data_IF_521389484354
#
_entry.id   IF_521389484354
#
_cell.length_a   1.000
_cell.length_b   1.000
_cell.length_c   1.000
_cell.angle_alpha   90.00
_cell.angle_beta   90.00
_cell.angle_gamma   90.00
#
_symmetry.space_group_name_H-M   'P 1'
#
loop_
_entity.id
_entity.type
_entity.pdbx_description
1 polymer ?
#
# COMPACT_ATOMS: atom_id res chain seq x y z
N UNK A 1 47.60 7.05 14.16
CA UNK A 1 47.24 6.04 13.85
C UNK A 1 45.73 5.81 13.39
N UNK A 2 46.03 5.17 12.16
CA UNK A 2 44.30 5.02 10.93
C UNK A 2 43.23 4.19 11.80
N UNK A 3 42.46 4.08 12.47
CA UNK A 3 41.45 3.26 12.86
C UNK A 3 41.00 2.46 11.81
N UNK A 4 40.86 0.69 11.73
CA UNK A 4 40.65 0.32 10.86
C UNK A 4 38.88 0.54 9.85
N UNK A 5 38.14 0.78 8.78
CA UNK A 5 36.97 0.30 8.63
C UNK A 5 36.83 -0.89 7.86
N UNK A 6 36.15 -1.44 9.76
CA UNK A 6 35.56 -2.67 9.49
C UNK A 6 34.91 -2.98 10.56
N UNK A 7 33.91 -1.65 10.44
CA UNK A 7 33.05 -1.32 11.30
C UNK A 7 31.59 -0.98 11.06
N UNK A 8 31.11 -1.15 9.91
CA UNK A 8 30.01 -0.20 8.98
C UNK A 8 28.99 -0.99 8.20
N UNK A 9 29.07 -2.66 9.08
CA UNK A 9 28.16 -3.49 8.21
C UNK A 9 27.36 -3.91 9.06
N UNK A 10 26.64 -3.55 10.10
CA UNK A 10 25.56 -4.32 10.96
C UNK A 10 24.47 -3.52 11.06
N UNK A 11 24.15 -1.90 10.89
CA UNK A 11 23.25 -1.26 11.22
C UNK A 11 22.22 -1.30 9.58
N UNK A 12 22.61 -1.91 8.66
CA UNK A 12 21.55 -2.20 7.35
C UNK A 12 20.63 -3.03 7.81
N UNK A 13 21.09 -4.26 8.37
CA UNK A 13 20.29 -5.53 8.69
C UNK A 13 18.87 -4.86 9.39
N UNK A 14 19.10 -4.17 10.48
CA UNK A 14 17.99 -3.64 11.43
C UNK A 14 16.94 -3.10 10.99
N UNK A 15 17.23 -1.87 9.67
CA UNK A 15 16.20 -1.08 9.29
C UNK A 15 15.22 -2.03 8.06
N UNK A 16 15.85 -3.19 7.79
CA UNK A 16 14.44 -3.97 7.10
C UNK A 16 14.02 -4.70 8.12
N UNK A 17 14.33 -4.68 9.02
CA UNK A 17 13.41 -5.55 10.04
C UNK A 17 12.07 -5.09 10.62
N UNK A 18 12.91 -3.49 10.33
CA UNK A 18 12.04 -2.30 11.18
C UNK A 18 10.70 -2.54 9.79
N UNK A 19 11.01 -2.28 8.85
CA UNK A 19 10.42 -2.47 7.24
C UNK A 19 9.43 -3.67 7.24
N UNK A 20 9.38 -4.50 7.69
CA UNK A 20 8.87 -5.70 7.52
C UNK A 20 7.75 -5.76 8.83
N UNK A 21 8.09 -5.25 9.71
CA UNK A 21 6.96 -5.02 11.07
C UNK A 21 6.03 -4.11 10.80
N UNK A 22 6.77 -3.36 10.28
CA UNK A 22 5.82 -1.88 9.38
C UNK A 22 4.72 -2.18 8.49
N UNK A 23 5.16 -3.52 7.75
CA UNK A 23 3.72 -3.78 6.61
C UNK A 23 2.83 -4.64 7.72
N UNK A 24 2.91 -5.11 8.59
CA UNK A 24 2.07 -5.85 9.74
C UNK A 24 1.39 -4.99 10.19
N UNK A 25 1.13 -3.90 10.48
CA UNK A 25 0.50 -2.61 11.05
C UNK A 25 -1.30 -2.65 10.46
N UNK A 26 -1.24 -3.21 9.34
CA UNK A 26 -2.90 -3.58 8.72
C UNK A 26 -3.28 -4.81 9.58
N UNK A 27 -3.02 -5.56 10.43
CA UNK A 27 -4.04 -6.21 11.40
C UNK A 27 -4.82 -5.97 12.71
N UNK A 28 -4.82 -4.17 12.37
CA UNK A 28 -5.95 -4.07 12.90
C UNK A 28 -7.66 -4.38 13.09
N UNK A 29 -7.89 -5.03 12.22
CA UNK A 29 -9.00 -4.95 11.58
C UNK A 29 -9.39 -6.68 12.43
N UNK A 30 -8.98 -7.12 13.43
CA UNK A 30 -9.33 -8.54 14.09
C UNK A 30 -9.64 -8.12 15.43
N UNK A 31 -11.26 -7.69 15.60
CA UNK A 31 -11.96 -7.41 16.34
C UNK A 31 -12.14 -8.71 17.42
N UNK A 32 -11.69 -8.91 18.48
CA UNK A 32 -11.89 -10.16 19.67
C UNK A 32 -13.31 -10.07 20.18
N UNK A 33 -14.51 -10.61 19.92
CA UNK A 33 -15.50 -10.24 21.01
C UNK A 33 -15.32 -11.25 21.59
N UNK A 34 -15.32 -10.89 22.83
CA UNK A 34 -15.87 -12.15 23.81
C UNK A 34 -14.80 -12.82 24.54
N UNK A 35 -15.23 -13.69 25.46
CA UNK A 35 -14.34 -14.66 26.05
C UNK A 35 -14.13 -16.19 25.80
N UNK A 36 -15.07 -16.41 25.30
CA UNK A 36 -16.23 -17.69 24.65
C UNK A 36 -16.49 -17.40 23.91
N UNK A 37 -16.64 -16.47 22.98
CA UNK A 37 -16.76 -16.91 21.26
C UNK A 37 -15.51 -15.92 20.58
N UNK A 38 -15.13 -17.45 19.66
CA UNK A 38 -13.80 -16.75 18.68
C UNK A 38 -14.49 -16.46 17.13
N UNK A 39 -14.87 -14.93 16.99
CA UNK A 39 -15.40 -14.46 16.04
C UNK A 39 -14.31 -13.81 15.69
N UNK A 40 -14.58 -14.15 14.40
CA UNK A 40 -13.46 -12.78 13.11
C UNK A 40 -14.33 -12.11 12.17
N UNK A 41 -14.37 -10.56 12.54
CA UNK A 41 -14.96 -10.32 11.73
C UNK A 41 -14.91 -9.33 10.26
N UNK A 42 -14.91 -9.31 9.20
CA UNK A 42 -14.23 -8.57 8.35
C UNK A 42 -15.03 -7.79 8.00
N UNK A 43 -14.88 -6.56 8.31
CA UNK A 43 -15.89 -5.73 7.90
C UNK A 43 -16.07 -5.41 6.78
N UNK A 44 -14.88 -5.67 5.75
CA UNK A 44 -14.54 -4.98 3.92
C UNK A 44 -14.12 -6.15 3.35
N UNK A 45 -14.50 -7.03 2.60
CA UNK A 45 -14.01 -7.91 1.94
C UNK A 45 -13.58 -7.42 0.94
N UNK A 46 -12.46 -7.52 0.52
CA UNK A 46 -11.55 -7.26 -1.42
C UNK A 46 -11.72 -8.45 -2.03
N UNK A 47 -11.67 -8.30 -3.24
CA UNK A 47 -11.35 -9.42 -4.09
C UNK A 47 -10.24 -10.14 -3.66
N UNK A 48 -8.83 -9.61 -2.98
CA UNK A 48 -7.72 -10.45 -2.58
C UNK A 48 -8.19 -11.30 -1.58
N UNK A 49 -8.78 -11.26 -0.47
CA UNK A 49 -9.47 -12.16 0.37
C UNK A 49 -10.43 -13.12 0.28
N UNK A 50 -11.04 -13.35 -1.29
CA UNK A 50 -11.66 -14.03 -1.83
C UNK A 50 -10.98 -15.53 -1.62
N UNK A 51 -11.26 -16.72 -0.83
CA UNK A 51 -10.44 -17.69 -0.62
C UNK A 51 -11.61 -19.04 -0.02
N UNK A 52 -10.86 -20.07 0.33
CA UNK A 52 -11.35 -20.46 1.82
C UNK A 52 -10.65 -20.62 3.00
N UNK A 53 -11.37 -20.19 3.54
CA UNK A 53 -10.94 -20.00 5.47
C UNK A 53 -10.91 -21.06 6.46
N UNK A 54 -9.81 -21.94 7.03
CA UNK A 54 -9.93 -22.84 7.80
C UNK A 54 -10.05 -22.25 9.08
N UNK A 55 -11.14 -23.13 9.85
CA UNK A 55 -11.11 -22.56 11.31
C UNK A 55 -10.85 -23.76 12.12
N UNK A 56 -9.66 -24.06 13.24
CA UNK A 56 -9.32 -25.30 13.41
C UNK A 56 -9.52 -24.80 15.19
N UNK A 57 -10.42 -25.76 15.57
CA UNK A 57 -10.37 -26.17 16.97
C UNK A 57 -8.99 -27.12 17.70
N UNK A 58 -8.33 -26.97 18.55
CA UNK A 58 -7.42 -27.76 18.74
C UNK A 58 -8.20 -28.59 20.08
N UNK A 59 -8.85 -28.80 20.58
CA UNK A 59 -9.60 -30.04 21.95
C UNK A 59 -11.25 -29.53 21.83
N UNK A 60 -12.31 -30.24 21.32
CA UNK A 60 -11.55 -30.97 20.78
C UNK A 60 -10.79 -31.18 18.85
N UNK A 61 -10.31 -31.63 18.48
CA UNK A 61 -9.72 -31.18 16.80
C UNK A 61 -10.41 -31.75 15.65
N UNK A 62 -10.85 -30.22 15.84
CA UNK A 62 -11.43 -30.07 14.51
C UNK A 62 -11.44 -28.98 13.82
N UNK A 63 -11.47 -29.00 12.19
CA UNK A 63 -11.58 -28.64 10.91
C UNK A 63 -12.14 -28.33 10.33
N UNK A 64 -13.11 -27.07 10.36
CA UNK A 64 -14.39 -26.51 9.96
C UNK A 64 -13.43 -25.13 8.27
N UNK A 65 -13.99 -25.55 7.20
CA UNK A 65 -13.52 -24.82 5.43
C UNK A 65 -15.04 -23.74 5.47
N UNK A 66 -14.62 -22.58 5.30
CA UNK A 66 -15.59 -21.33 4.91
C UNK A 66 -15.64 -20.63 3.77
N UNK A 67 -16.01 -21.12 2.41
CA UNK A 67 -15.63 -20.86 0.99
C UNK A 67 -15.83 -19.08 1.32
N UNK A 68 -15.44 -18.28 1.04
CA UNK A 68 -15.48 -16.74 0.92
C UNK A 68 -15.81 -16.00 -0.39
N UNK A 69 -16.49 -15.66 -1.09
CA UNK A 69 -16.68 -15.42 -3.00
C UNK A 69 -16.99 -13.86 -2.47
N UNK A 70 -16.47 -13.13 -3.49
CA UNK A 70 -16.55 -11.77 -3.28
C UNK A 70 -16.86 -11.64 -4.71
N UNK A 71 -18.02 -10.63 -4.58
CA UNK A 71 -18.78 -10.34 -6.15
C UNK A 71 -18.41 -8.51 -5.93
N UNK A 72 -17.70 -8.58 -7.11
CA UNK A 72 -17.47 -7.02 -7.56
C UNK A 72 -17.70 -6.36 -8.81
N UNK A 73 -18.84 -5.15 -8.48
CA UNK A 73 -19.52 -4.66 -9.71
C UNK A 73 -19.11 -3.60 -9.93
N UNK A 74 -18.68 -2.65 -11.05
CA UNK A 74 -17.53 -1.43 -11.24
C UNK A 74 -18.95 -0.86 -12.46
N UNK A 75 -18.41 0.44 -12.69
CA UNK A 75 -19.17 1.39 -13.66
C UNK A 75 -18.04 2.08 -14.10
N UNK A 76 -18.22 1.85 -15.40
CA UNK A 76 -16.48 2.69 -15.81
C UNK A 76 -17.01 3.52 -16.97
N UNK A 77 -17.82 5.14 -16.63
CA UNK A 77 -17.93 6.09 -17.56
C UNK A 77 -17.01 6.48 -18.67
N UNK A 78 -17.97 6.16 -20.26
CA UNK A 78 -16.86 6.80 -20.84
C UNK A 78 -17.76 7.95 -21.75
N UNK A 79 -16.93 8.39 -22.63
CA UNK A 79 -17.87 9.71 -23.91
C UNK A 79 -19.27 9.24 -24.27
N UNK A 80 -19.30 7.84 -24.59
CA UNK A 80 -20.34 7.46 -25.55
C UNK A 80 -21.62 6.40 -24.45
N UNK A 81 -20.94 6.52 -23.35
CA UNK A 81 -21.78 5.29 -22.58
C UNK A 81 -21.51 5.25 -21.67
N UNK A 82 -21.53 3.61 -20.82
CA UNK A 82 -21.07 3.52 -19.76
C UNK A 82 -21.12 1.99 -19.79
N UNK A 83 -19.99 1.85 -19.21
CA UNK A 83 -19.63 -0.16 -19.46
C UNK A 83 -19.42 -0.51 -17.69
N UNK A 84 -20.86 -0.95 -17.54
CA UNK A 84 -20.82 -1.86 -16.13
C UNK A 84 -20.21 -3.32 -16.51
N UNK A 85 -19.29 -3.55 -15.19
CA UNK A 85 -18.86 -5.02 -15.23
C UNK A 85 -18.83 -5.45 -13.82
N UNK A 86 -19.36 -6.66 -13.78
CA UNK A 86 -19.55 -7.75 -12.82
C UNK A 86 -18.77 -8.72 -12.62
N UNK A 87 -17.78 -9.28 -11.42
CA UNK A 87 -17.16 -9.95 -11.45
C UNK A 87 -17.15 -10.69 -10.36
N UNK A 88 -17.00 -12.26 -10.40
CA UNK A 88 -17.36 -13.01 -8.99
C UNK A 88 -15.70 -14.03 -8.65
N UNK A 89 -14.96 -13.42 -7.97
CA UNK A 89 -14.07 -14.16 -7.61
C UNK A 89 -14.35 -15.16 -6.42
N UNK A 90 -14.38 -16.50 -6.57
CA UNK A 90 -14.57 -17.13 -5.76
C UNK A 90 -13.93 -18.73 -6.07
N UNK A 91 -13.49 -19.68 -4.51
CA UNK A 91 -13.22 -20.58 -4.20
C UNK A 91 -14.09 -21.77 -4.57
N UNK A 92 -15.47 -21.83 -4.81
CA UNK A 92 -16.45 -22.60 -5.56
C UNK A 92 -16.82 -21.97 -7.42
N UNK A 93 -17.71 -23.28 -7.97
CA UNK A 93 -17.62 -23.04 -8.79
C UNK A 93 -19.00 -22.29 -9.21
N UNK A 94 -18.66 -20.88 -10.11
CA UNK A 94 -19.62 -19.95 -10.34
C UNK A 94 -20.54 -20.76 -12.07
N UNK A 95 -21.48 -20.62 -12.02
CA UNK A 95 -22.02 -21.88 -12.96
C UNK A 95 -22.52 -20.61 -13.82
N UNK A 96 -23.33 -19.28 -13.43
CA UNK A 96 -23.34 -18.20 -14.36
C UNK A 96 -23.62 -17.00 -14.15
N UNK A 97 -23.20 -15.77 -14.67
CA UNK A 97 -23.62 -14.45 -14.02
C UNK A 97 -24.43 -13.76 -15.49
N UNK A 98 -25.41 -13.17 -15.34
CA UNK A 98 -26.22 -12.05 -15.72
C UNK A 98 -26.54 -10.90 -15.16
N UNK A 99 -27.00 -9.75 -15.81
CA UNK A 99 -27.40 -8.53 -16.03
C UNK A 99 -28.62 -8.89 -15.74
N UNK A 100 -29.59 -8.17 -14.94
CA UNK A 100 -30.94 -7.62 -14.28
C UNK A 100 -31.00 -6.23 -14.52
N UNK A 101 -32.71 -6.01 -15.06
CA UNK A 101 -32.73 -4.65 -14.82
C UNK A 101 -34.26 -4.73 -14.21
N UNK A 102 -34.95 -3.98 -13.04
CA UNK A 102 -35.89 -4.19 -12.22
C UNK A 102 -36.22 -5.71 -11.88
N UNK A 103 -35.37 -6.62 -11.79
CA UNK A 103 -35.64 -8.38 -11.66
C UNK A 103 -35.60 -8.45 -13.07
N UNK A 104 -35.77 -8.44 -14.18
CA UNK A 104 -35.46 -8.81 -15.22
C UNK A 104 -34.60 -9.34 -16.36
N UNK A 105 -34.00 -9.99 -16.48
CA UNK A 105 -32.90 -10.54 -17.19
C UNK A 105 -32.70 -9.41 -18.52
N UNK A 106 -31.46 -9.02 -18.68
CA UNK A 106 -31.36 -7.89 -19.82
C UNK A 106 -31.10 -8.49 -20.86
N UNK A 107 -32.12 -9.06 -22.09
CA UNK A 107 -31.82 -9.92 -23.07
C UNK A 107 -30.85 -9.64 -24.14
N UNK A 108 -29.75 -9.98 -24.70
CA UNK A 108 -28.89 -10.13 -25.66
C UNK A 108 -29.82 -9.45 -26.99
N UNK A 109 -31.08 -9.70 -26.83
CA UNK A 109 -31.96 -9.45 -28.40
C UNK A 109 -31.82 -7.91 -28.25
N UNK A 110 -31.63 -7.02 -27.75
CA UNK A 110 -31.67 -5.75 -27.39
C UNK A 110 -30.18 -5.00 -28.36
N UNK A 111 -29.98 -4.99 -29.60
CA UNK A 111 -29.35 -4.66 -30.16
C UNK A 111 -28.23 -3.57 -30.01
N UNK A 112 -28.71 -2.52 -29.21
CA UNK A 112 -28.25 -1.33 -28.49
C UNK A 112 -27.03 -1.33 -27.68
N UNK A 113 -27.45 -2.95 -26.53
CA UNK A 113 -26.46 -2.97 -25.57
C UNK A 113 -25.97 -4.53 -26.03
N UNK A 114 -24.90 -4.57 -25.34
CA UNK A 114 -23.42 -5.21 -25.76
C UNK A 114 -23.19 -5.88 -24.90
N UNK A 115 -23.63 -7.47 -24.12
CA UNK A 115 -23.46 -8.06 -22.84
C UNK A 115 -22.89 -8.98 -23.56
N UNK A 116 -21.22 -9.41 -23.06
CA UNK A 116 -20.52 -10.00 -22.56
C UNK A 116 -20.57 -10.78 -21.49
N UNK A 117 -20.87 -11.89 -21.26
CA UNK A 117 -20.86 -13.17 -20.17
C UNK A 117 -19.99 -13.89 -20.79
N UNK A 118 -19.06 -14.28 -19.95
CA UNK A 118 -18.17 -15.36 -19.20
C UNK A 118 -18.85 -16.63 -17.84
N UNK A 119 -18.09 -17.20 -17.69
CA UNK A 119 -18.24 -18.44 -16.48
C UNK A 119 -18.47 -17.42 -15.11
N UNK A 120 -17.57 -16.47 -14.82
CA UNK A 120 -16.99 -15.80 -13.63
C UNK A 120 -17.29 -14.17 -13.65
N UNK A 121 -17.78 -14.01 -15.04
CA UNK A 121 -17.36 -12.49 -15.15
C UNK A 121 -19.10 -11.83 -16.60
N UNK A 122 -18.95 -10.76 -16.05
CA UNK A 122 -19.91 -9.93 -17.13
C UNK A 122 -19.94 -8.95 -17.22
N UNK A 123 -20.08 -8.66 -18.91
CA UNK A 123 -19.69 -6.98 -18.82
C UNK A 123 -20.89 -6.53 -19.55
N UNK A 124 -21.72 -5.28 -19.16
CA UNK A 124 -22.42 -4.43 -20.72
C UNK A 124 -22.52 -3.26 -20.45
N UNK A 125 -22.41 -2.82 -21.88
CA UNK A 125 -22.11 -1.69 -22.30
C UNK A 125 -23.65 -1.21 -22.48
N UNK A 126 -23.46 0.21 -21.87
CA UNK A 126 -24.96 1.24 -22.18
C UNK A 126 -24.83 1.96 -22.78
N UNK A 127 -24.94 2.50 -24.25
CA UNK A 127 -24.73 3.79 -24.65
C UNK A 127 -25.56 4.78 -24.15
N UNK A 128 -25.21 5.90 -24.16
CA UNK A 128 -25.96 7.14 -23.32
C UNK A 128 -27.00 7.55 -23.77
N UNK A 129 -27.65 6.90 -25.44
CA UNK A 129 -28.78 7.56 -25.60
C UNK A 129 -30.05 6.18 -25.48
N UNK A 130 -29.19 5.34 -24.51
CA UNK A 130 -30.11 4.32 -24.25
C UNK A 130 -30.91 4.33 -22.66
N UNK A 131 -32.43 4.27 -22.81
CA UNK A 131 -33.62 4.77 -21.56
C UNK A 131 -32.51 3.85 -20.23
N UNK A 132 -31.78 2.77 -20.56
CA UNK A 132 -31.14 2.14 -19.44
C UNK A 132 -30.19 2.78 -18.87
N UNK A 133 -29.62 3.96 -19.63
CA UNK A 133 -28.35 5.17 -19.18
C UNK A 133 -28.57 5.41 -17.83
N UNK A 134 -29.81 6.59 -18.03
CA UNK A 134 -30.92 6.90 -17.01
C UNK A 134 -31.20 6.30 -15.68
N UNK A 135 -31.42 4.89 -15.80
CA UNK A 135 -31.88 4.20 -14.95
C UNK A 135 -30.97 3.17 -14.50
N UNK A 136 -29.73 3.67 -14.87
CA UNK A 136 -28.28 2.60 -14.04
C UNK A 136 -28.30 2.19 -12.94
N UNK A 137 -29.14 3.03 -12.25
CA UNK A 137 -29.24 2.81 -10.45
C UNK A 137 -30.25 1.44 -10.16
N UNK A 138 -30.90 1.13 -11.21
CA UNK A 138 -31.65 0.06 -11.24
C UNK A 138 -31.17 -1.41 -11.70
N UNK A 139 -29.62 -1.56 -12.29
CA UNK A 139 -29.35 -2.62 -12.55
C UNK A 139 -28.40 -3.15 -11.82
N UNK A 140 -28.61 -4.54 -11.69
CA UNK A 140 -28.34 -5.59 -10.94
C UNK A 140 -27.33 -6.73 -11.63
N UNK A 141 -26.73 -7.19 -10.93
CA UNK A 141 -26.05 -8.14 -11.46
C UNK A 141 -26.28 -9.52 -10.28
N UNK A 142 -26.93 -10.84 -11.29
CA UNK A 142 -27.28 -12.21 -10.74
C UNK A 142 -25.98 -12.96 -10.71
N UNK A 143 -25.64 -13.89 -9.60
CA UNK A 143 -24.62 -14.53 -9.80
C UNK A 143 -25.27 -15.90 -9.06
N UNK A 144 -25.14 -16.59 -9.80
CA UNK A 144 -25.64 -18.42 -9.98
C UNK A 144 -24.48 -18.92 -8.91
N UNK A 145 -24.16 -19.56 -8.16
CA UNK A 145 -23.13 -20.12 -7.59
C UNK A 145 -23.71 -21.77 -6.75
N UNK A 146 -23.26 -22.57 -7.63
CA UNK A 146 -24.03 -23.79 -7.68
C UNK A 146 -25.82 -23.93 -7.52
N UNK A 147 -26.55 -24.18 -6.32
CA UNK A 147 -27.66 -24.01 -6.14
C UNK A 147 -28.48 -22.24 -5.84
N UNK A 148 -27.35 -21.59 -4.86
CA UNK A 148 -27.59 -20.11 -4.77
C UNK A 148 -27.55 -19.56 -5.62
N UNK A 149 -28.29 -18.22 -5.17
CA UNK A 149 -28.76 -17.34 -6.32
C UNK A 149 -28.12 -16.13 -5.85
N UNK A 150 -27.64 -15.33 -6.45
CA UNK A 150 -27.09 -13.78 -4.93
C UNK A 150 -27.45 -12.80 -6.35
N UNK A 151 -27.97 -11.98 -5.88
CA UNK A 151 -28.41 -10.45 -6.45
C UNK A 151 -27.26 -9.15 -5.90
N UNK A 152 -26.76 -8.66 -6.87
CA UNK A 152 -26.07 -7.64 -6.46
C UNK A 152 -26.02 -6.29 -7.07
N UNK A 153 -26.97 -5.11 -6.36
CA UNK A 153 -27.30 -3.74 -7.30
C UNK A 153 -26.05 -3.37 -7.50
N UNK A 154 -25.99 -2.46 -8.61
CA UNK A 154 -24.88 -1.31 -8.91
C UNK A 154 -24.68 -0.42 -8.05
N UNK A 155 -25.76 -0.02 -7.07
CA UNK A 155 -25.88 0.78 -5.78
C UNK A 155 -25.49 0.03 -4.77
N UNK A 156 -24.52 -0.45 -4.19
CA UNK A 156 -24.01 -0.57 -3.03
C UNK A 156 -24.30 0.34 -1.96
N UNK A 157 -26.03 0.23 -1.57
CA UNK A 157 -26.48 0.54 -0.46
C UNK A 157 -25.28 0.62 0.81
N UNK A 158 -24.22 0.69 0.97
CA UNK A 158 -23.32 0.50 2.48
C UNK A 158 -23.98 -0.01 3.32
N UNK A 159 -24.10 -0.89 4.15
CA UNK A 159 -25.18 -0.81 5.44
C UNK A 159 -24.82 0.23 5.93
N UNK A 160 -26.49 0.90 6.26
CA UNK A 160 -26.30 2.02 7.20
C UNK A 160 -25.96 1.51 8.74
N UNK A 161 -25.03 1.94 9.06
CA UNK A 161 -24.60 1.81 10.66
C UNK A 161 -25.68 2.43 11.33
N UNK A 162 -26.33 1.02 11.95
CA UNK A 162 -27.13 1.22 12.68
C UNK A 162 -26.87 1.08 14.15
N UNK A 163 -26.36 2.80 14.83
CA UNK A 163 -25.33 2.64 15.71
C UNK A 163 -24.40 3.90 15.14
N UNK A 164 -24.95 5.00 15.16
CA UNK A 164 -24.34 6.21 15.69
C UNK A 164 -22.64 6.20 15.83
N UNK A 165 -21.76 6.41 14.58
CA UNK A 165 -20.55 6.59 14.56
C UNK A 165 -19.81 7.61 13.89
N UNK A 166 -20.17 8.89 14.30
CA UNK A 166 -19.31 9.92 13.11
C UNK A 166 -18.37 9.98 13.43
N UNK A 167 -17.55 9.26 11.82
CA UNK A 167 -16.27 9.70 11.49
C UNK A 167 -15.61 9.44 10.06
N UNK A 168 -16.11 10.04 9.29
CA UNK A 168 -16.16 9.24 7.61
C UNK A 168 -15.54 10.72 6.93
N UNK A 169 -14.44 11.83 7.21
CA UNK A 169 -13.98 12.13 6.45
C UNK A 169 -12.51 12.43 6.81
N UNK A 170 -11.38 11.79 7.15
CA UNK A 170 -10.25 11.50 7.37
C UNK A 170 -9.74 10.66 6.47
N UNK A 171 -9.92 9.87 5.80
CA UNK A 171 -9.51 8.78 5.47
C UNK A 171 -7.94 8.60 3.89
N UNK A 172 -8.69 10.01 2.77
CA UNK A 172 -7.86 9.87 1.95
C UNK A 172 -6.28 11.03 2.61
N UNK A 173 -6.86 12.43 4.27
CA UNK A 173 -5.66 12.56 4.61
C UNK A 173 -4.68 12.16 5.28
N UNK A 174 -4.97 10.98 5.64
CA UNK A 174 -3.94 10.14 5.87
C UNK A 174 -2.87 9.85 5.13
N UNK A 175 -3.13 9.21 4.09
CA UNK A 175 -2.57 8.84 3.41
C UNK A 175 -1.51 9.83 2.24
N UNK A 176 -1.88 11.09 2.24
CA UNK A 176 -1.36 12.03 2.14
C UNK A 176 -0.09 12.24 3.06
N UNK A 177 -0.75 12.58 4.15
CA UNK A 177 0.62 13.18 5.48
C UNK A 177 1.26 12.27 5.84
N UNK A 178 0.95 10.81 5.44
CA UNK A 178 2.11 9.90 5.53
C UNK A 178 3.25 9.76 4.69
N UNK A 179 2.44 9.93 3.26
CA UNK A 179 3.64 10.40 2.33
C UNK A 179 4.29 11.39 2.32
N UNK A 180 3.80 12.55 2.67
CA UNK A 180 4.94 13.75 2.79
C UNK A 180 5.76 13.46 4.34
N UNK A 181 5.28 12.70 5.43
CA UNK A 181 6.23 12.39 5.91
C UNK A 181 7.24 11.30 5.90
N UNK A 182 7.18 10.77 5.26
CA UNK A 182 8.17 10.00 4.86
C UNK A 182 8.96 10.48 3.74
N UNK A 183 8.69 11.43 2.80
CA UNK A 183 9.83 12.71 1.79
C UNK A 183 10.56 13.16 2.80
N UNK A 184 10.23 13.80 4.08
CA UNK A 184 10.55 14.42 4.92
C UNK A 184 12.05 13.64 5.94
N UNK A 185 11.21 12.78 6.48
CA UNK A 185 12.21 11.35 6.88
C UNK A 185 13.55 11.13 5.59
N UNK A 186 13.05 10.88 4.29
CA UNK A 186 14.40 10.43 3.41
C UNK A 186 14.88 11.94 3.05
N UNK A 187 14.52 13.18 3.51
CA UNK A 187 15.26 14.41 2.99
C UNK A 187 16.30 14.33 4.31
N UNK A 188 15.74 14.31 5.81
CA UNK A 188 16.15 14.34 6.98
C UNK A 188 17.93 13.46 6.75
N UNK A 189 17.81 12.21 6.46
CA UNK A 189 18.58 10.77 6.44
C UNK A 189 19.57 11.78 5.16
N UNK A 190 19.03 11.86 4.12
CA UNK A 190 20.07 12.56 3.31
C UNK A 190 21.02 13.85 4.07
N UNK A 191 19.93 14.73 4.56
CA UNK A 191 20.65 15.45 5.03
C UNK A 191 22.22 15.30 6.06
N UNK A 192 21.64 14.20 6.98
CA UNK A 192 22.66 13.56 8.10
C UNK A 192 23.78 13.24 7.49
N UNK A 193 23.47 12.22 6.00
CA UNK A 193 24.78 11.74 5.52
C UNK A 193 25.89 12.30 5.04
N UNK A 194 25.06 13.58 4.76
CA UNK A 194 25.99 14.83 4.20
C UNK A 194 26.75 15.43 4.88
N UNK A 195 26.49 15.37 6.18
CA UNK A 195 27.34 16.31 7.33
C UNK A 195 28.02 15.66 7.88
N UNK A 196 27.86 14.41 8.03
CA UNK A 196 28.95 12.89 8.34
C UNK A 196 29.66 12.67 7.53
N UNK A 197 29.68 12.50 6.45
CA UNK A 197 30.61 13.10 5.21
C UNK A 197 31.30 14.02 5.14
N UNK A 198 30.97 15.33 5.43
CA UNK A 198 31.86 16.84 5.62
C UNK A 198 32.51 16.50 6.40
N UNK A 199 32.12 16.20 8.04
CA UNK A 199 32.99 16.52 9.13
C UNK A 199 33.67 15.32 8.94
N UNK A 200 33.55 14.66 8.54
CA UNK A 200 34.71 13.77 8.46
C UNK A 200 35.83 13.75 7.65
N UNK A 201 35.53 14.66 6.53
CA UNK A 201 36.52 14.61 5.17
C UNK A 201 37.11 16.06 5.51
N UNK A 202 36.38 16.86 6.38
CA UNK A 202 36.94 17.95 6.81
C UNK A 202 37.79 17.71 8.21
N UNK A 203 37.55 16.71 9.25
CA UNK A 203 38.56 16.94 10.67
C UNK A 203 39.66 16.11 9.47
N UNK A 204 40.30 15.62 8.79
CA UNK A 204 41.63 15.32 8.02
C UNK A 204 42.23 16.38 6.85
N UNK A 205 41.61 17.76 7.40
CA UNK A 205 42.29 18.48 6.75
C UNK A 205 42.58 19.77 7.84
N UNK A 206 42.03 19.73 9.18
CA UNK A 206 42.35 20.57 10.29
C UNK A 206 43.92 20.02 10.55
N UNK A 207 43.75 18.79 10.73
CA UNK A 207 45.43 18.31 11.57
C UNK A 207 46.17 18.21 10.29
N UNK A 208 46.24 19.12 8.84
CA UNK A 208 47.44 19.18 8.05
C UNK A 208 48.09 20.43 8.00
N UNK A 209 47.13 21.36 8.31
CA UNK A 209 47.63 22.56 8.46
C UNK A 209 48.48 23.16 9.96
N UNK A 210 48.45 22.24 10.46
CA UNK A 210 49.10 22.94 12.30
C UNK A 210 50.72 22.32 12.06
N UNK A 211 50.91 21.83 11.25
CA UNK A 211 52.29 20.88 11.75
C UNK A 211 53.04 21.63 10.54
N UNK A 212 53.10 22.75 9.70
CA UNK A 212 54.10 22.73 8.76
C UNK A 212 54.28 24.77 8.76
N UNK A 213 54.41 24.94 9.79
CA UNK A 213 54.53 26.60 10.39
C UNK A 213 55.32 26.43 11.76
N UNK A 214 56.26 25.84 11.76
CA UNK A 214 57.38 25.54 12.84
C UNK A 214 58.60 25.45 12.53
N UNK A 215 59.03 25.29 10.96
CA UNK A 215 60.28 24.86 10.81
C UNK A 215 60.80 26.07 9.57
N UNK A 216 61.32 26.97 9.78
CA UNK A 216 62.18 27.70 9.05
C UNK A 216 62.57 29.27 9.42
N UNK A 217 62.72 29.37 10.64
CA UNK A 217 63.48 30.39 10.82
C UNK A 217 64.25 30.57 12.29
N UNK A 218 65.20 29.38 11.86
CA UNK A 218 66.39 29.21 13.26
C UNK A 218 68.03 29.12 12.54
N UNK A 219 67.90 29.51 10.92
CA UNK A 219 69.17 29.41 10.32
C UNK A 219 70.05 30.22 9.67
N UNK A 220 69.51 31.32 9.80
CA UNK A 220 69.73 32.81 9.38
C UNK A 220 70.66 33.51 10.10
N UNK A 221 70.73 33.37 11.98
CA UNK A 221 71.58 33.95 12.47
C UNK A 221 73.30 33.52 12.99
N UNK A 222 73.47 32.59 12.23
CA UNK A 222 74.95 32.09 12.21
C UNK A 222 75.63 32.29 10.92
N UNK A 223 75.37 33.10 10.22
CA UNK A 223 75.97 33.20 8.64
C UNK A 223 76.41 34.55 9.02
N UNK A 224 75.75 35.94 9.93
CA UNK A 224 76.42 36.95 10.02
C UNK A 224 77.37 37.10 11.24
N UNK A 225 77.43 35.86 12.26
CA UNK A 225 78.88 36.06 12.70
C UNK A 225 80.13 35.83 12.01
N UNK A 226 80.48 35.44 10.95
CA UNK A 226 81.21 34.23 10.31
C UNK A 226 82.21 35.22 9.66
N UNK A 227 81.05 36.67 8.90
CA UNK A 227 81.73 37.64 8.24
C UNK A 227 82.42 38.87 8.42
N UNK A 228 82.61 39.02 10.17
CA UNK A 228 82.91 39.93 11.31
C UNK A 228 84.25 39.33 11.51
N UNK A 229 85.10 38.11 11.06
CA UNK A 229 86.25 37.83 11.95
C UNK A 229 86.81 37.52 10.25
N UNK A 230 86.63 37.75 9.30
CA UNK A 230 87.98 38.56 7.73
C UNK A 230 88.07 39.63 7.74
N UNK A 231 87.60 40.72 8.51
CA UNK A 231 88.29 42.25 8.05
C UNK A 231 88.94 43.03 9.62
N UNK A 232 89.66 42.39 9.99
CA UNK A 232 91.07 42.72 10.95
C UNK A 232 92.23 42.04 10.95
#
# INVERSE_FOLDING_TARGET
MCLNPLTVSMAAYGGVLLLSLLLCSDCDKIVREGADDCGLKIQHVLPVEAGVYHCGQSNPPHISSLPVSVVTVTDEVKPLGSKFRCEAVSSSIVVSMRWLHQGRELNQSDPKLMINSHRKNTALWVPRDHPLYRDKNQLECEVVQGEEIHVFSLIQKTPEPSGLFTDDTTHFDMNVRYVVVCFLLIALLLCLSVTLVWTHSSGCRFLRGQNNEEVYYENIRESSRLHRRMAQ
#
